data_IF_674367333693
#
_entry.id   IF_674367333693
#
_cell.length_a   1.000
_cell.length_b   1.000
_cell.length_c   1.000
_cell.angle_alpha   90.00
_cell.angle_beta   90.00
_cell.angle_gamma   90.00
#
_symmetry.space_group_name_H-M   'P 1'
#
loop_
_entity.id
_entity.type
_entity.pdbx_description
1 polymer ?
#
# COMPACT_ATOMS: atom_id res chain seq x y z
N UNK A 1 44.00 -65.30 -1.39
CA UNK A 1 42.37 -64.91 -0.79
C UNK A 1 41.95 -63.48 -1.32
N UNK A 2 40.95 -63.39 -2.80
CA UNK A 2 41.03 -62.21 -3.47
C UNK A 2 39.39 -62.05 -3.39
N UNK A 3 39.16 -60.60 -2.29
CA UNK A 3 37.87 -60.26 -2.63
C UNK A 3 37.47 -58.74 -3.17
N UNK A 4 37.47 -58.65 -4.78
CA UNK A 4 37.35 -57.81 -5.62
C UNK A 4 36.04 -56.23 -5.31
N UNK A 5 36.62 -55.19 -4.45
CA UNK A 5 35.26 -54.41 -4.61
C UNK A 5 35.20 -53.50 -5.99
N UNK A 6 33.40 -53.66 -6.63
CA UNK A 6 33.33 -52.44 -7.30
C UNK A 6 32.94 -51.14 -7.08
N UNK A 7 32.96 -50.22 -7.49
CA UNK A 7 32.51 -48.34 -6.97
C UNK A 7 31.57 -48.51 -7.80
N UNK A 8 30.28 -47.79 -8.27
CA UNK A 8 29.09 -47.54 -8.72
C UNK A 8 29.03 -46.44 -9.12
N UNK A 9 28.92 -45.77 -10.96
CA UNK A 9 28.49 -44.36 -10.92
C UNK A 9 27.30 -44.13 -10.32
N UNK A 10 27.18 -43.28 -9.91
CA UNK A 10 25.70 -42.46 -9.61
C UNK A 10 25.78 -40.98 -10.81
N UNK A 11 25.05 -41.34 -11.72
CA UNK A 11 24.96 -40.25 -12.60
C UNK A 11 23.83 -39.29 -11.95
N UNK A 12 24.34 -37.59 -11.82
CA UNK A 12 23.18 -36.83 -12.00
C UNK A 12 22.69 -36.45 -13.03
N UNK A 13 21.32 -36.63 -12.75
CA UNK A 13 20.22 -36.61 -13.76
C UNK A 13 19.51 -34.93 -13.64
N UNK A 14 19.70 -34.37 -14.54
CA UNK A 14 18.67 -32.87 -14.86
C UNK A 14 17.23 -33.11 -15.86
N UNK A 15 16.22 -32.51 -15.23
CA UNK A 15 14.88 -32.14 -15.60
C UNK A 15 14.94 -31.09 -15.34
N UNK A 16 14.67 -29.92 -16.12
CA UNK A 16 14.05 -29.80 -17.09
C UNK A 16 12.34 -30.12 -17.65
N UNK A 17 11.58 -29.45 -17.58
CA UNK A 17 10.76 -29.02 -18.62
C UNK A 17 8.96 -30.01 -18.40
N UNK A 18 8.26 -29.51 -17.28
CA UNK A 18 7.09 -29.96 -17.89
C UNK A 18 6.29 -29.39 -18.27
N UNK A 19 6.06 -29.41 -19.52
CA UNK A 19 5.18 -28.78 -20.27
C UNK A 19 3.75 -29.83 -20.62
N UNK A 20 2.33 -29.15 -20.72
CA UNK A 20 1.16 -30.18 -20.68
C UNK A 20 0.33 -29.31 -21.44
N UNK A 21 -0.14 -29.77 -22.29
CA UNK A 21 -0.78 -29.00 -23.46
C UNK A 21 -2.05 -28.82 -24.26
N UNK A 22 -2.73 -28.21 -24.09
CA UNK A 22 -4.18 -28.33 -25.21
C UNK A 22 -5.46 -29.12 -25.32
N UNK A 23 -6.30 -28.57 -25.57
CA UNK A 23 -7.84 -29.39 -26.44
C UNK A 23 -9.10 -28.95 -25.41
N UNK A 24 -9.86 -29.54 -26.42
CA UNK A 24 -10.84 -28.16 -26.77
C UNK A 24 -12.61 -28.37 -26.99
N UNK A 25 -12.98 -27.74 -27.80
CA UNK A 25 -14.74 -27.22 -27.58
C UNK A 25 -15.50 -27.00 -26.31
N UNK A 26 -16.45 -26.30 -26.51
CA UNK A 26 -17.51 -25.79 -27.53
C UNK A 26 -18.90 -26.42 -27.50
N UNK A 27 -19.69 -25.54 -27.99
CA UNK A 27 -20.58 -24.33 -28.04
C UNK A 27 -21.24 -24.66 -26.72
N UNK A 28 -22.40 -23.87 -26.92
CA UNK A 28 -23.79 -23.07 -28.11
C UNK A 28 -24.28 -21.86 -27.16
N UNK A 29 -24.32 -21.01 -27.99
CA UNK A 29 -25.52 -19.52 -27.85
C UNK A 29 -26.53 -19.12 -27.35
N UNK A 30 -26.51 -18.08 -26.88
CA UNK A 30 -27.58 -17.62 -26.50
C UNK A 30 -27.53 -16.02 -26.51
N UNK A 31 -28.16 -14.83 -27.01
CA UNK A 31 -27.99 -13.22 -26.50
C UNK A 31 -28.67 -12.48 -27.45
N UNK A 32 -28.93 -11.71 -26.56
CA UNK A 32 -29.86 -10.18 -27.33
C UNK A 32 -28.66 -8.96 -27.45
N UNK A 33 -29.29 -8.28 -28.50
CA UNK A 33 -28.49 -7.13 -28.06
C UNK A 33 -29.58 -5.80 -28.06
N UNK A 34 -28.68 -4.99 -27.05
CA UNK A 34 -29.47 -3.33 -26.42
C UNK A 34 -29.00 -2.27 -26.93
N UNK A 35 -29.92 -1.68 -28.22
CA UNK A 35 -28.94 -0.35 -28.43
C UNK A 35 -29.59 0.86 -27.46
N UNK A 36 -28.85 1.28 -26.99
CA UNK A 36 -29.14 2.04 -25.75
C UNK A 36 -28.39 3.45 -25.32
N UNK A 37 -28.78 4.85 -25.71
CA UNK A 37 -27.87 6.18 -25.41
C UNK A 37 -27.32 5.67 -24.08
N UNK A 38 -25.90 5.62 -23.60
CA UNK A 38 -25.99 5.53 -22.40
C UNK A 38 -24.97 7.07 -22.05
N UNK A 39 -26.23 8.28 -22.07
CA UNK A 39 -25.51 8.95 -21.72
C UNK A 39 -24.70 9.74 -20.64
N UNK A 40 -23.59 8.49 -19.88
CA UNK A 40 -22.88 8.46 -18.98
C UNK A 40 -21.43 9.13 -19.75
N UNK A 41 -20.99 10.07 -19.08
CA UNK A 41 -19.92 10.76 -19.70
C UNK A 41 -18.46 10.37 -18.84
N UNK A 42 -18.73 9.62 -17.79
CA UNK A 42 -17.73 8.91 -16.90
C UNK A 42 -18.06 7.27 -16.24
N UNK A 43 -17.19 6.34 -16.38
CA UNK A 43 -17.22 5.29 -15.48
C UNK A 43 -16.26 5.00 -14.44
N UNK A 44 -15.30 5.60 -14.74
CA UNK A 44 -14.13 5.98 -13.45
C UNK A 44 -13.99 6.93 -13.22
N UNK A 45 -13.31 7.60 -11.71
CA UNK A 45 -13.13 8.54 -11.48
C UNK A 45 -11.71 9.45 -12.38
N UNK A 46 -11.08 8.83 -13.18
CA UNK A 46 -10.23 9.06 -13.97
C UNK A 46 -10.66 9.62 -15.13
N UNK A 47 -11.91 9.39 -15.31
CA UNK A 47 -12.75 10.37 -16.69
C UNK A 47 -13.00 11.03 -16.55
N UNK A 48 -13.34 11.82 -15.15
CA UNK A 48 -13.07 13.14 -15.13
C UNK A 48 -12.21 14.25 -14.93
N UNK A 49 -12.09 15.46 -15.19
CA UNK A 49 -10.94 16.25 -14.96
C UNK A 49 -10.92 16.65 -13.36
N UNK A 50 -12.08 16.79 -12.53
CA UNK A 50 -12.62 16.95 -11.31
C UNK A 50 -11.77 15.60 -10.55
N UNK A 51 -11.34 14.54 -10.87
CA UNK A 51 -10.70 13.70 -10.39
C UNK A 51 -12.24 12.31 -9.56
N UNK A 52 -13.74 12.75 -9.98
CA UNK A 52 -14.73 12.47 -9.24
C UNK A 52 -15.60 12.52 -10.04
N UNK A 53 -16.47 11.12 -10.30
CA UNK A 53 -17.25 10.72 -11.40
C UNK A 53 -18.23 9.72 -10.12
N UNK A 54 -19.72 10.62 -10.33
CA UNK A 54 -20.65 9.82 -9.73
C UNK A 54 -21.48 8.76 -10.13
N UNK A 55 -22.34 8.45 -8.86
CA UNK A 55 -23.13 7.34 -9.66
C UNK A 55 -23.99 6.93 -10.75
N UNK A 56 -24.64 8.48 -11.10
CA UNK A 56 -25.12 8.59 -12.35
C UNK A 56 -24.50 8.40 -13.34
N UNK A 57 -22.79 8.26 -13.23
CA UNK A 57 -22.08 8.11 -14.30
C UNK A 57 -22.10 10.19 -15.20
N UNK A 58 -21.90 11.15 -14.67
CA UNK A 58 -21.57 12.31 -14.21
C UNK A 58 -20.36 12.54 -13.43
N UNK A 59 -19.70 13.99 -14.23
CA UNK A 59 -18.65 14.39 -13.03
C UNK A 59 -19.04 15.23 -12.60
N UNK A 60 -18.16 15.79 -11.41
CA UNK A 60 -18.24 16.82 -10.67
C UNK A 60 -17.12 17.77 -11.44
N UNK A 61 -18.24 19.05 -11.08
CA UNK A 61 -17.46 20.23 -12.00
C UNK A 61 -16.89 21.10 -11.62
N UNK A 62 -15.23 21.06 -12.03
CA UNK A 62 -13.80 22.26 -11.67
C UNK A 62 -14.33 23.28 -11.16
N UNK A 63 -14.43 23.39 -9.88
CA UNK A 63 -15.01 25.11 -9.48
C UNK A 63 -13.61 25.57 -9.55
N UNK A 64 -13.44 26.33 -10.84
CA UNK A 64 -12.48 27.11 -11.29
C UNK A 64 -12.81 28.66 -10.28
N UNK A 65 -12.23 28.61 -9.00
CA UNK A 65 -12.09 30.19 -8.53
C UNK A 65 -11.27 31.04 -9.04
N UNK A 66 -11.84 31.51 -9.71
CA UNK A 66 -11.33 33.12 -10.47
C UNK A 66 -10.98 33.49 -9.68
N UNK A 67 -9.63 33.93 -9.21
CA UNK A 67 -8.99 34.79 -8.07
C UNK A 67 -8.99 36.06 -8.92
N UNK A 68 -9.78 37.06 -9.35
CA UNK A 68 -9.89 38.16 -10.47
C UNK A 68 -10.96 39.06 -10.43
N UNK A 69 -11.36 39.50 -9.20
CA UNK A 69 -12.07 40.95 -9.17
C UNK A 69 -11.45 42.07 -8.97
N UNK A 70 -11.46 42.91 -9.89
CA UNK A 70 -10.91 44.15 -9.61
C UNK A 70 -11.78 45.36 -9.62
N UNK A 71 -11.74 45.58 -8.21
CA UNK A 71 -12.46 47.07 -7.16
C UNK A 71 -11.45 47.97 -7.34
N UNK A 72 -11.67 49.10 -8.26
CA UNK A 72 -11.00 50.09 -8.09
C UNK A 72 -11.76 51.85 -7.92
N UNK A 73 -11.29 52.00 -6.53
CA UNK A 73 -11.92 53.48 -6.28
C UNK A 73 -12.61 53.50 -5.37
N UNK A 74 -12.75 54.24 -4.62
CA UNK A 74 -12.15 55.17 -3.92
C UNK A 74 -12.77 56.69 -3.04
N UNK A 75 -11.80 57.78 -2.50
CA UNK A 75 -12.46 58.70 -1.91
C UNK A 75 -12.10 59.02 -0.39
N UNK A 76 -10.89 60.17 0.07
CA UNK A 76 -11.42 60.87 1.02
C UNK A 76 -11.89 61.05 2.68
N UNK A 77 -10.68 61.66 3.59
CA UNK A 77 -11.19 61.98 4.24
C UNK A 77 -11.98 61.72 5.82
N UNK A 78 -11.61 61.95 6.78
CA UNK A 78 -10.77 62.69 7.39
C UNK A 78 -10.26 62.47 9.02
N UNK A 79 -9.52 63.01 9.54
CA UNK A 79 -9.30 62.17 11.29
C UNK A 79 -9.60 62.90 12.46
N UNK A 80 -10.43 62.09 13.46
CA UNK A 80 -10.19 62.19 14.67
C UNK A 80 -10.32 61.12 15.74
N UNK A 81 -9.76 61.28 16.95
CA UNK A 81 -9.53 60.81 18.41
C UNK A 81 -10.56 59.91 18.80
N UNK A 82 -9.39 58.56 18.71
CA UNK A 82 -9.83 57.98 19.94
C UNK A 82 -10.34 57.27 21.15
N UNK A 83 -11.05 55.85 20.62
CA UNK A 83 -11.52 55.33 22.10
C UNK A 83 -11.19 54.08 21.69
N UNK A 84 -10.28 52.87 22.09
CA UNK A 84 -10.65 52.26 23.13
C UNK A 84 -11.67 51.07 23.16
N UNK A 85 -11.32 50.08 22.31
CA UNK A 85 -12.32 48.93 22.84
C UNK A 85 -11.59 47.56 22.37
N UNK A 86 -10.69 46.76 23.53
CA UNK A 86 -10.02 45.37 22.72
C UNK A 86 -10.94 44.15 22.66
N UNK A 87 -11.14 44.22 21.60
CA UNK A 87 -11.90 43.29 20.95
C UNK A 87 -10.80 42.16 21.16
N UNK A 88 -10.94 41.09 22.45
CA UNK A 88 -10.42 39.60 22.10
C UNK A 88 -10.88 39.07 20.80
N UNK A 89 -10.27 38.90 19.66
CA UNK A 89 -10.66 37.73 18.80
C UNK A 89 -9.72 36.53 19.09
N UNK A 90 -10.55 35.67 19.50
CA UNK A 90 -10.14 34.21 19.65
C UNK A 90 -10.04 34.24 18.43
N UNK A 91 -8.89 34.60 17.60
CA UNK A 91 -8.06 34.25 16.47
C UNK A 91 -8.29 32.54 16.30
N UNK A 92 -8.99 31.39 16.17
CA UNK A 92 -8.70 30.53 16.41
C UNK A 92 -7.52 30.28 14.96
N UNK A 93 -6.49 29.45 15.22
CA UNK A 93 -5.31 29.70 14.44
C UNK A 93 -5.77 29.01 12.94
N UNK A 94 -5.67 29.75 12.17
CA UNK A 94 -5.55 28.92 10.74
C UNK A 94 -4.72 28.39 10.39
N UNK A 95 -4.55 26.75 10.79
CA UNK A 95 -3.80 26.04 10.60
C UNK A 95 -3.21 25.97 9.27
N UNK A 96 -2.22 27.18 8.89
CA UNK A 96 -1.76 26.63 7.94
C UNK A 96 -0.83 25.76 7.46
N UNK A 97 -1.40 24.63 6.22
CA UNK A 97 -1.52 23.37 6.12
C UNK A 97 -0.38 22.72 5.91
N UNK A 98 0.15 22.08 7.36
CA UNK A 98 1.73 22.14 8.16
C UNK A 98 1.88 21.49 6.58
N UNK A 99 3.16 22.52 5.86
CA UNK A 99 3.83 21.87 5.05
C UNK A 99 4.92 21.21 5.29
N UNK A 100 5.10 19.72 5.04
CA UNK A 100 6.42 19.21 5.47
C UNK A 100 7.22 19.64 4.52
N UNK A 101 8.19 19.30 5.99
CA UNK A 101 9.64 20.10 5.69
C UNK A 101 11.17 18.94 5.65
N UNK A 102 11.46 18.56 5.22
CA UNK A 102 12.00 17.68 5.43
C UNK A 102 13.50 18.26 5.94
N UNK A 103 14.30 17.39 6.94
CA UNK A 103 15.52 17.92 7.66
C UNK A 103 16.47 17.45 7.42
N UNK A 104 16.76 16.35 6.83
CA UNK A 104 17.60 15.29 6.25
C UNK A 104 18.40 14.79 6.99
N UNK A 105 17.84 14.59 8.88
CA UNK A 105 18.90 14.29 9.95
C UNK A 105 19.26 12.35 10.37
N UNK A 106 17.93 11.87 9.49
CA UNK A 106 18.26 10.53 9.22
C UNK A 106 16.86 10.00 10.35
N UNK A 107 16.46 10.73 10.84
CA UNK A 107 15.06 10.48 11.97
C UNK A 107 13.48 10.93 10.85
N UNK A 108 12.66 10.46 11.01
CA UNK A 108 11.45 10.70 10.87
C UNK A 108 10.45 10.73 11.52
N UNK A 109 9.93 11.76 11.88
CA UNK A 109 8.69 12.36 12.96
C UNK A 109 7.42 11.89 12.37
N UNK A 110 6.39 12.20 13.03
CA UNK A 110 5.06 12.48 12.58
C UNK A 110 4.77 13.72 12.06
N UNK A 111 5.71 14.55 11.98
CA UNK A 111 5.59 16.04 11.66
C UNK A 111 5.90 15.80 10.04
N UNK A 112 7.13 14.88 9.81
CA UNK A 112 7.41 14.40 7.99
C UNK A 112 7.05 13.61 7.97
N UNK A 113 6.18 13.14 8.15
CA UNK A 113 5.35 11.63 7.48
C UNK A 113 3.75 11.88 7.86
N UNK A 114 3.49 12.92 6.56
CA UNK A 114 1.93 13.22 6.70
C UNK A 114 1.27 12.23 6.51
N UNK A 115 0.16 11.95 6.75
CA UNK A 115 -0.45 10.34 6.53
C UNK A 115 -2.04 10.81 7.00
N UNK A 116 -2.89 10.43 6.29
CA UNK A 116 -3.97 10.17 6.34
C UNK A 116 -5.11 10.32 5.38
N UNK A 117 -6.45 10.60 4.77
CA UNK A 117 -6.94 10.61 3.76
C UNK A 117 -6.76 12.03 2.65
N UNK A 118 -7.20 11.46 1.48
CA UNK A 118 -7.03 12.59 0.24
C UNK A 118 -5.63 12.54 -0.40
N UNK A 119 -4.77 11.53 -0.23
CA UNK A 119 -3.57 11.92 -0.68
C UNK A 119 -3.35 10.58 -2.24
N UNK A 120 -2.81 10.68 -2.99
CA UNK A 120 -2.65 9.81 -4.13
C UNK A 120 -1.50 10.15 -4.51
N UNK A 121 -1.01 8.84 -5.33
CA UNK A 121 0.40 8.56 -5.86
C UNK A 121 0.50 7.53 -7.23
N UNK A 122 1.03 7.50 -7.87
CA UNK A 122 1.35 6.49 -8.99
C UNK A 122 2.20 5.64 -8.30
N UNK A 123 2.21 4.15 -8.47
CA UNK A 123 3.17 3.08 -8.43
C UNK A 123 3.34 2.28 -9.47
N UNK A 124 4.70 2.34 -10.48
CA UNK A 124 5.00 0.93 -11.24
C UNK A 124 5.11 -0.11 -9.88
N UNK A 125 4.43 -0.93 -10.33
CA UNK A 125 4.32 -2.38 -9.73
C UNK A 125 4.65 -3.13 -10.06
N UNK A 126 5.86 -3.96 -10.35
CA UNK A 126 6.47 -4.84 -10.52
C UNK A 126 5.78 -6.64 -10.21
N UNK A 127 5.17 -7.46 -10.68
CA UNK A 127 5.04 -9.23 -10.22
C UNK A 127 5.37 -10.15 -10.95
N UNK A 128 5.45 -11.52 -10.16
CA UNK A 128 6.55 -12.33 -9.99
C UNK A 128 8.12 -11.88 -10.54
N UNK A 129 8.61 -11.43 -10.33
CA UNK A 129 9.88 -10.75 -10.15
C UNK A 129 10.75 -11.67 -10.01
N UNK A 130 11.90 -12.29 -10.77
CA UNK A 130 12.66 -13.50 -11.15
C UNK A 130 14.02 -12.21 -10.77
N UNK A 131 14.99 -12.83 -10.25
CA UNK A 131 16.26 -12.25 -10.37
C UNK A 131 16.52 -10.68 -9.78
N UNK A 132 15.14 -10.31 -9.00
CA UNK A 132 15.74 -9.35 -7.87
C UNK A 132 16.53 -9.85 -6.61
N UNK A 133 16.67 -8.51 -5.66
CA UNK A 133 17.96 -9.01 -4.91
C UNK A 133 17.31 -7.66 -3.94
N UNK A 134 17.32 -8.04 -2.93
CA UNK A 134 16.71 -6.86 -1.49
C UNK A 134 17.44 -6.35 -1.25
N UNK A 135 19.26 -6.69 -1.23
CA UNK A 135 20.02 -6.17 -0.52
C UNK A 135 20.49 -4.89 -1.18
N UNK A 136 21.04 -3.70 -0.44
CA UNK A 136 22.08 -2.70 -1.41
C UNK A 136 23.46 -3.06 -1.91
N UNK A 137 23.86 -2.28 -2.69
CA UNK A 137 25.11 -1.74 -3.14
C UNK A 137 25.23 -0.93 -2.37
N UNK A 138 26.25 -1.08 -1.30
CA UNK A 138 26.96 -0.23 -0.24
C UNK A 138 28.92 0.04 -0.82
N UNK A 139 28.57 -0.79 -1.75
CA UNK A 139 30.36 -0.42 -2.16
C UNK A 139 30.45 1.19 -2.39
N UNK A 140 29.64 1.79 -2.67
CA UNK A 140 29.99 3.91 -2.85
C UNK A 140 30.21 4.34 -1.40
N UNK A 141 30.57 3.23 -0.30
CA UNK A 141 29.86 3.85 0.85
C UNK A 141 28.87 4.48 1.48
N UNK A 142 28.34 5.00 0.39
CA UNK A 142 26.75 5.04 0.61
C UNK A 142 25.94 3.88 -0.14
N UNK A 143 25.16 3.10 0.95
CA UNK A 143 24.20 1.82 0.46
C UNK A 143 22.72 2.64 -0.66
N UNK A 144 22.86 1.55 -1.73
CA UNK A 144 21.83 2.14 -2.93
C UNK A 144 21.32 1.07 -2.89
N UNK A 145 19.54 1.60 -3.26
CA UNK A 145 18.95 0.55 -3.87
C UNK A 145 18.31 1.14 -5.04
N UNK A 146 18.45 0.40 -6.15
CA UNK A 146 18.05 0.65 -7.52
C UNK A 146 17.10 0.14 -8.38
N UNK A 147 15.93 0.70 -8.17
CA UNK A 147 14.40 -0.13 -8.11
C UNK A 147 14.19 0.43 -9.44
N UNK A 148 14.66 1.20 -10.56
CA UNK A 148 14.28 1.91 -11.66
C UNK A 148 13.68 0.64 -12.12
N UNK A 149 14.69 -0.49 -12.74
CA UNK A 149 14.36 -1.61 -13.97
C UNK A 149 14.44 -2.32 -13.18
N UNK A 150 13.43 -2.77 -12.03
CA UNK A 150 12.93 -3.84 -11.77
C UNK A 150 11.86 -4.98 -12.74
N UNK A 151 12.32 -6.06 -12.71
CA UNK A 151 11.70 -6.99 -14.18
C UNK A 151 10.41 -7.39 -13.66
N UNK A 152 9.79 -8.70 -14.38
CA UNK A 152 8.54 -9.28 -13.97
C UNK A 152 7.55 -8.88 -15.15
N UNK A 153 6.17 -8.93 -14.28
CA UNK A 153 5.24 -8.34 -15.31
C UNK A 153 5.12 -6.96 -14.61
N UNK A 154 5.25 -5.90 -15.79
CA UNK A 154 4.46 -4.08 -15.25
C UNK A 154 4.03 -3.69 -15.13
N UNK A 155 2.67 -2.88 -14.65
CA UNK A 155 2.08 -1.90 -14.29
C UNK A 155 2.37 -0.93 -13.65
N UNK A 156 1.65 -0.14 -14.30
CA UNK A 156 1.32 1.41 -13.07
C UNK A 156 0.10 1.54 -12.21
N UNK A 157 -0.69 1.49 -11.63
CA UNK A 157 -1.47 1.60 -10.89
C UNK A 157 -1.51 2.50 -9.58
N UNK A 158 -2.65 3.14 -9.69
CA UNK A 158 -3.03 4.55 -8.51
C UNK A 158 -3.21 4.14 -7.26
N UNK A 159 -2.37 4.66 -6.09
CA UNK A 159 -2.28 4.33 -4.43
C UNK A 159 -2.81 5.61 -4.28
N UNK A 160 -3.96 5.28 -3.21
CA UNK A 160 -5.13 6.12 -2.71
C UNK A 160 -5.35 6.52 -1.33
N UNK A 161 -5.16 7.24 -0.42
CA UNK A 161 -5.64 6.92 0.82
C UNK A 161 -6.95 7.67 1.09
N UNK A 162 -8.41 7.00 1.03
CA UNK A 162 -9.13 7.13 1.11
C UNK A 162 -10.20 7.67 2.54
N UNK A 163 -11.13 8.55 2.72
CA UNK A 163 -11.95 8.75 4.24
C UNK A 163 -12.62 7.48 4.33
N UNK A 164 -12.64 7.29 5.59
CA UNK A 164 -14.00 5.63 6.14
C UNK A 164 -15.25 6.36 5.77
N UNK A 165 -15.43 7.92 5.72
CA UNK A 165 -16.87 8.01 5.99
C UNK A 165 -17.76 7.35 4.33
N UNK A 166 -19.15 6.66 4.69
CA UNK A 166 -19.49 6.28 4.08
C UNK A 166 -18.96 4.73 3.00
N UNK A 167 -18.08 4.68 3.78
CA UNK A 167 -18.06 2.89 3.29
C UNK A 167 -18.39 2.35 3.95
N UNK A 168 -18.45 0.82 3.94
CA UNK A 168 -19.95 -0.24 4.66
C UNK A 168 -19.05 -0.98 5.12
N UNK A 169 -17.86 -0.44 5.62
CA UNK A 169 -17.35 -1.23 6.76
C UNK A 169 -16.97 -0.19 7.85
N UNK A 170 -17.63 0.78 7.92
CA UNK A 170 -17.09 2.33 8.67
C UNK A 170 -17.47 1.90 10.15
N UNK A 171 -18.79 1.58 9.86
CA UNK A 171 -19.56 1.34 11.77
C UNK A 171 -18.99 -0.07 12.21
N UNK A 172 -18.32 -1.04 11.99
CA UNK A 172 -17.78 -2.01 12.32
C UNK A 172 -16.57 -1.35 13.91
N UNK A 173 -17.29 -2.62 14.66
CA UNK A 173 -16.64 -1.54 16.11
C UNK A 173 -14.69 -2.21 16.11
N UNK A 174 -13.87 -2.58 15.38
CA UNK A 174 -12.94 -3.03 15.04
C UNK A 174 -12.36 -1.58 14.22
N UNK A 175 -13.14 -0.89 13.80
CA UNK A 175 -12.78 0.32 13.29
C UNK A 175 -12.92 1.59 13.35
N UNK A 176 -13.25 1.94 14.70
CA UNK A 176 -13.63 2.55 15.55
C UNK A 176 -12.90 3.96 15.66
N UNK A 177 -11.31 4.13 15.63
CA UNK A 177 -10.30 4.50 15.47
C UNK A 177 -9.89 5.43 14.02
N UNK A 178 -10.49 4.20 13.17
CA UNK A 178 -10.26 4.46 11.68
C UNK A 178 -9.84 5.60 11.03
N UNK A 179 -8.52 6.28 10.81
CA UNK A 179 -8.35 7.47 9.86
C UNK A 179 -8.43 7.21 8.25
N UNK A 180 -7.75 6.10 7.87
CA UNK A 180 -8.08 6.15 6.30
C UNK A 180 -8.58 4.52 5.86
N UNK A 181 -8.82 4.43 4.21
CA UNK A 181 -8.23 3.11 4.07
C UNK A 181 -7.63 3.03 2.67
N UNK A 182 -7.29 1.99 2.35
CA UNK A 182 -6.32 2.04 0.84
C UNK A 182 -5.87 0.81 0.57
N UNK A 183 -5.95 0.46 -0.67
CA UNK A 183 -5.88 -0.88 -1.47
C UNK A 183 -4.12 -1.60 -1.19
N UNK A 184 -4.92 -2.63 -0.36
CA UNK A 184 -3.14 -3.32 -0.18
C UNK A 184 -2.78 -4.05 -1.60
N UNK A 185 -3.34 -4.66 -2.20
CA UNK A 185 -2.93 -5.88 -3.58
C UNK A 185 -4.54 -6.39 -4.20
N UNK A 186 -4.44 -6.92 -4.41
CA UNK A 186 -5.28 -7.79 -5.56
C UNK A 186 -4.81 -9.27 -4.70
N UNK A 187 -6.12 -9.47 -4.00
CA UNK A 187 -5.80 -10.97 -3.30
C UNK A 187 -6.28 -12.21 -3.94
N UNK A 188 -5.25 -12.94 -4.08
CA UNK A 188 -5.80 -14.73 -4.89
C UNK A 188 -5.70 -15.76 -4.52
N UNK A 189 -6.01 -16.16 -3.77
CA UNK A 189 -6.43 -17.67 -2.95
C UNK A 189 -7.04 -18.73 -3.96
N UNK A 190 -6.06 -19.49 -4.46
CA UNK A 190 -6.24 -20.86 -5.02
C UNK A 190 -6.69 -22.31 -3.71
N UNK A 191 -7.11 -22.75 -4.34
CA UNK A 191 -7.12 -24.25 -3.74
C UNK A 191 -7.25 -25.28 -4.40
N UNK A 192 -6.37 -26.59 -4.44
CA UNK A 192 -6.18 -27.49 -5.22
C UNK A 192 -5.94 -27.08 -6.57
N UNK A 193 -5.40 -25.60 -7.11
CA UNK A 193 -5.45 -24.64 -8.22
C UNK A 193 -6.74 -24.44 -8.58
N UNK A 194 -7.68 -24.24 -7.92
CA UNK A 194 -9.19 -23.63 -8.31
C UNK A 194 -8.98 -21.96 -7.49
N UNK A 195 -9.22 -20.87 -8.06
CA UNK A 195 -9.45 -19.71 -7.49
C UNK A 195 -10.87 -19.75 -6.40
N UNK A 196 -10.39 -19.61 -5.06
CA UNK A 196 -11.68 -19.67 -4.49
C UNK A 196 -11.31 -18.20 -3.65
N UNK A 197 -10.66 -17.27 -4.16
CA UNK A 197 -10.75 -15.79 -4.11
C UNK A 197 -10.37 -15.33 -5.00
N UNK A 198 -10.23 -14.54 -5.60
CA UNK A 198 -9.79 -13.06 -6.42
C UNK A 198 -10.39 -11.55 -6.09
N UNK A 199 -10.62 -10.91 -5.55
CA UNK A 199 -10.71 -9.45 -5.30
C UNK A 199 -9.78 -8.43 -4.30
N UNK A 200 -10.07 -7.17 -4.90
CA UNK A 200 -9.23 -5.95 -4.12
C UNK A 200 -9.53 -6.15 -3.20
N UNK A 201 -8.49 -6.50 -1.88
CA UNK A 201 -8.38 -5.69 -0.53
C UNK A 201 -7.81 -4.61 -0.25
N UNK A 202 -8.63 -3.81 0.74
CA UNK A 202 -8.65 -2.86 1.38
C UNK A 202 -7.97 -2.59 2.40
N UNK A 203 -6.77 -2.29 2.91
CA UNK A 203 -6.49 -2.01 4.44
C UNK A 203 -7.22 -1.30 5.00
N UNK A 204 -7.68 -0.92 6.11
CA UNK A 204 -8.15 0.24 7.20
C UNK A 204 -7.21 0.43 8.06
N UNK A 205 -6.81 1.29 8.35
CA UNK A 205 -5.86 2.19 8.90
C UNK A 205 -5.66 3.11 10.27
N UNK A 206 -5.47 3.32 11.24
CA UNK A 206 -5.56 4.46 12.44
C UNK A 206 -3.81 4.99 11.89
N UNK A 207 -3.73 6.51 11.79
CA UNK A 207 -2.60 7.56 12.17
C UNK A 207 -2.68 8.31 13.45
N UNK A 208 -1.79 8.07 14.45
CA UNK A 208 -1.63 8.86 15.36
C UNK A 208 -0.48 9.65 15.83
N UNK A 209 0.16 10.00 16.45
CA UNK A 209 1.69 10.53 16.94
C UNK A 209 2.29 9.51 16.82
N UNK A 210 2.09 8.39 17.36
CA UNK A 210 2.80 7.38 17.19
C UNK A 210 3.25 6.47 16.60
N UNK A 211 2.33 6.55 15.25
CA UNK A 211 2.37 5.84 13.95
C UNK A 211 1.16 5.25 13.26
N UNK A 212 1.40 4.54 12.18
CA UNK A 212 0.75 3.93 11.23
C UNK A 212 0.16 2.59 11.64
N UNK A 213 -0.84 2.47 11.98
CA UNK A 213 -1.14 1.14 11.98
C UNK A 213 -2.38 0.39 11.41
N UNK A 214 -2.25 -1.25 10.78
CA UNK A 214 -3.31 -1.32 10.27
C UNK A 214 -4.46 -1.87 11.14
N UNK A 215 -5.64 -2.10 11.43
CA UNK A 215 -6.91 -2.05 12.22
C UNK A 215 -7.53 -3.53 11.36
N UNK A 216 -7.17 -4.08 10.34
CA UNK A 216 -7.88 -4.65 9.53
C UNK A 216 -7.63 -4.68 8.02
N UNK A 217 -8.20 -5.97 7.20
CA UNK A 217 -8.71 -5.78 5.80
C UNK A 217 -10.12 -6.27 5.31
N UNK A 218 -9.99 -5.64 4.34
CA UNK A 218 -11.86 -6.13 4.30
C UNK A 218 -11.72 -5.67 3.01
N UNK A 219 -12.79 -6.45 1.83
CA UNK A 219 -13.24 -6.31 0.58
C UNK A 219 -13.30 -4.87 -0.06
N UNK A 220 -13.04 -4.56 -1.27
CA UNK A 220 -13.82 -3.25 -1.97
C UNK A 220 -15.38 -3.15 -1.62
N UNK A 221 -16.11 -4.19 -2.03
CA UNK A 221 -17.36 -4.49 -1.51
C UNK A 221 -18.09 -5.60 -0.74
N UNK A 222 -18.66 -4.93 -0.03
CA UNK A 222 -19.39 -5.75 0.77
C UNK A 222 -20.10 -7.12 0.41
N UNK A 223 -20.08 -7.03 -0.66
CA UNK A 223 -20.60 -8.54 -1.70
C UNK A 223 -19.67 -9.51 -1.80
N UNK A 224 -18.53 -8.96 -1.75
CA UNK A 224 -17.12 -9.93 -1.70
C UNK A 224 -16.82 -10.43 -0.40
N UNK A 225 -17.23 -9.97 0.72
CA UNK A 225 -17.23 -10.76 1.83
C UNK A 225 -16.22 -11.02 2.59
N UNK A 226 -14.94 -10.03 2.75
CA UNK A 226 -13.94 -9.97 3.21
C UNK A 226 -14.46 -8.78 4.74
N UNK A 227 -13.92 -9.47 5.84
CA UNK A 227 -13.80 -8.72 6.97
C UNK A 227 -12.76 -9.26 8.05
N UNK A 228 -11.56 -8.99 8.55
CA UNK A 228 -10.69 -9.32 8.63
C UNK A 228 -10.02 -8.35 9.55
N UNK A 229 -10.81 -8.26 10.97
CA UNK A 229 -10.55 -7.23 12.27
C UNK A 229 -9.12 -7.72 13.23
N UNK A 230 -8.12 -7.08 13.46
CA UNK A 230 -7.38 -7.35 14.10
C UNK A 230 -7.22 -7.37 15.87
N UNK A 231 -7.47 -8.69 16.56
CA UNK A 231 -7.40 -8.22 17.91
C UNK A 231 -6.64 -6.94 18.69
N UNK A 232 -5.27 -7.13 18.12
CA UNK A 232 -4.34 -5.73 18.13
C UNK A 232 -4.12 -5.37 16.93
N UNK A 233 -4.36 -3.73 16.83
CA UNK A 233 -3.36 -3.02 15.46
C UNK A 233 -2.40 -3.29 15.42
N UNK A 234 -1.95 -3.36 13.85
CA UNK A 234 -0.56 -3.91 13.65
C UNK A 234 0.04 -2.50 13.24
N UNK A 235 1.24 -2.22 14.00
CA UNK A 235 2.09 -1.39 13.96
C UNK A 235 2.74 -1.48 12.59
N UNK A 236 2.85 -0.78 11.19
CA UNK A 236 3.44 -0.79 10.20
C UNK A 236 4.38 0.24 10.05
N UNK A 237 4.51 1.60 10.76
CA UNK A 237 5.64 2.62 10.83
C UNK A 237 5.44 3.09 12.77
N UNK A 238 6.24 2.94 13.19
CA UNK A 238 6.25 3.62 14.64
C UNK A 238 7.26 4.72 14.69
N UNK A 239 6.92 6.09 15.45
CA UNK A 239 7.73 7.05 15.28
C UNK A 239 7.90 7.50 16.67
N UNK A 240 9.20 7.99 16.98
CA UNK A 240 10.34 8.64 15.41
C UNK A 240 10.79 7.26 14.87
N UNK A 241 11.09 7.04 13.55
CA UNK A 241 11.75 6.15 12.83
C UNK A 241 13.12 6.54 12.41
N UNK A 242 13.70 5.27 12.98
CA UNK A 242 15.41 5.70 12.48
C UNK A 242 15.82 4.56 12.81
N UNK A 243 17.10 4.10 12.51
CA UNK A 243 17.99 3.34 12.17
C UNK A 243 18.40 2.25 13.58
N UNK A 244 17.79 1.16 13.69
CA UNK A 244 17.67 0.68 15.06
C UNK A 244 16.48 0.12 15.83
N UNK A 245 15.68 1.54 15.46
CA UNK A 245 14.04 1.27 16.10
C UNK A 245 13.60 0.18 15.81
N UNK A 246 13.42 -0.70 16.72
CA UNK A 246 11.91 -2.25 16.46
C UNK A 246 11.09 -2.22 16.80
N UNK A 247 10.51 -3.18 16.68
CA UNK A 247 8.95 -3.34 17.35
C UNK A 247 8.40 -4.93 17.05
N UNK A 248 7.41 -5.37 17.67
CA UNK A 248 6.88 -6.27 17.21
C UNK A 248 5.23 -6.71 18.00
N UNK A 249 4.22 -7.24 17.40
CA UNK A 249 2.97 -7.60 18.12
C UNK A 249 2.71 -8.93 17.29
N UNK A 250 2.29 -9.72 18.52
CA UNK A 250 1.23 -10.89 17.89
C UNK A 250 -0.20 -11.03 18.62
N UNK A 251 -0.50 -11.11 16.72
CA UNK A 251 -2.64 -10.41 17.26
C UNK A 251 -3.06 -11.75 16.11
N UNK A 252 -3.97 -11.64 15.94
CA UNK A 252 -5.27 -12.54 15.18
C UNK A 252 -6.10 -11.88 14.72
N UNK A 253 -5.76 -11.86 13.41
CA UNK A 253 -7.14 -11.61 12.19
C UNK A 253 -8.36 -12.09 12.73
N UNK A 254 -8.98 -12.30 12.46
CA UNK A 254 -11.04 -12.50 13.14
C UNK A 254 -11.70 -12.28 11.83
N UNK A 255 -12.48 -12.75 11.74
CA UNK A 255 -14.05 -12.67 11.18
C UNK A 255 -13.75 -13.25 9.28
N UNK A 256 -14.86 -12.96 8.66
CA UNK A 256 -14.78 -13.72 7.41
C UNK A 256 -13.85 -13.31 6.20
N UNK A 257 -13.51 -14.23 5.28
CA UNK A 257 -12.55 -14.31 4.13
C UNK A 257 -12.89 -14.74 3.09
N UNK A 258 -13.68 -13.87 1.94
CA UNK A 258 -14.08 -14.01 0.60
C UNK A 258 -15.53 -14.98 1.14
N UNK A 259 -16.74 -14.39 1.07
CA UNK A 259 -17.41 -14.52 1.37
C UNK A 259 -17.57 -16.46 2.45
N UNK A 260 -16.46 -16.61 2.60
CA UNK A 260 -16.52 -17.93 3.65
C UNK A 260 -17.66 -18.27 4.31
N UNK A 261 -18.36 -19.40 4.70
CA UNK A 261 -19.28 -19.39 5.35
C UNK A 261 -18.88 -19.55 7.00
N UNK A 262 -17.44 -19.57 7.05
CA UNK A 262 -16.83 -19.83 8.10
C UNK A 262 -15.79 -18.45 8.67
N UNK A 263 -16.40 -17.69 10.03
CA UNK A 263 -15.25 -16.83 10.32
C UNK A 263 -13.31 -17.60 10.52
N UNK A 264 -12.75 -16.92 10.15
CA UNK A 264 -11.63 -17.15 10.48
C UNK A 264 -10.82 -16.95 11.52
N UNK A 265 -10.06 -17.52 12.25
CA UNK A 265 -9.22 -16.75 13.47
C UNK A 265 -7.55 -16.61 12.78
N UNK A 266 -6.73 -16.14 12.57
CA UNK A 266 -5.25 -16.50 11.69
C UNK A 266 -4.35 -15.82 12.69
N UNK A 267 -3.97 -16.39 13.31
CA UNK A 267 -2.77 -15.92 14.15
C UNK A 267 -1.55 -15.52 13.31
N UNK A 268 -1.20 -14.52 13.53
CA UNK A 268 -0.07 -13.59 13.09
C UNK A 268 0.77 -12.76 14.21
N UNK A 269 2.21 -13.04 13.69
CA UNK A 269 3.40 -12.30 14.51
C UNK A 269 4.02 -11.29 13.34
N UNK A 270 4.03 -10.05 13.73
CA UNK A 270 4.80 -9.20 13.25
C UNK A 270 6.16 -9.27 13.84
N UNK A 271 7.40 -9.15 12.97
CA UNK A 271 8.43 -8.49 13.59
C UNK A 271 9.12 -7.42 12.71
N UNK A 272 9.15 -6.42 12.94
CA UNK A 272 9.58 -5.07 12.17
C UNK A 272 10.80 -3.82 12.81
N UNK A 273 11.82 -3.95 11.58
CA UNK A 273 12.89 -3.32 12.82
C UNK A 273 13.16 -2.30 11.22
N UNK A 274 13.96 -0.75 11.64
CA UNK A 274 14.63 -0.19 10.65
C UNK A 274 15.57 -0.67 10.62
N UNK A 275 16.81 -1.36 10.04
CA UNK A 275 17.57 -2.33 9.58
C UNK A 275 18.87 -1.00 8.87
N UNK A 276 18.61 -0.26 8.04
CA UNK A 276 19.05 0.38 6.89
C UNK A 276 18.94 1.65 6.85
N UNK A 277 19.74 2.78 6.11
CA UNK A 277 19.22 4.00 5.87
C UNK A 277 20.42 3.75 4.29
N UNK A 278 19.76 4.39 3.43
CA UNK A 278 20.46 4.61 2.36
C UNK A 278 19.88 5.84 1.18
N UNK A 279 20.22 5.53 -0.30
CA UNK A 279 19.88 5.91 -1.25
C UNK A 279 18.74 5.21 -2.15
N UNK A 280 17.14 5.50 -2.40
CA UNK A 280 16.60 4.60 -3.47
C UNK A 280 16.47 5.55 -4.62
N UNK A 281 16.62 4.49 -5.49
CA UNK A 281 15.85 5.39 -7.02
C UNK A 281 14.74 4.87 -7.20
N UNK A 282 14.22 5.09 -7.70
CA UNK A 282 12.79 4.96 -8.39
C UNK A 282 12.39 5.54 -9.71
N UNK A 283 10.94 5.21 -10.77
CA UNK A 283 10.71 5.79 -12.17
C UNK A 283 10.55 7.06 -11.70
N UNK A 284 9.91 7.36 -10.50
CA UNK A 284 9.65 8.99 -10.33
C UNK A 284 11.29 10.07 -10.00
N UNK A 285 12.43 9.57 -8.95
CA UNK A 285 13.30 10.01 -8.50
C UNK A 285 14.26 9.30 -7.89
N UNK A 286 15.29 10.09 -7.48
CA UNK A 286 16.93 9.44 -6.44
C UNK A 286 15.79 10.13 -4.93
N UNK A 287 15.59 9.70 -4.02
CA UNK A 287 15.84 9.87 -2.61
C UNK A 287 16.64 10.01 -2.27
N UNK A 288 17.29 10.51 -0.95
CA UNK A 288 18.29 10.71 -0.09
C UNK A 288 17.68 10.15 1.32
N UNK A 289 18.73 9.75 2.12
CA UNK A 289 18.22 9.62 3.52
C UNK A 289 17.04 8.70 4.46
N UNK A 290 16.90 7.78 2.94
CA UNK A 290 15.47 6.91 2.80
C UNK A 290 15.82 5.48 3.45
N UNK A 291 14.54 5.61 4.91
CA UNK A 291 15.04 4.26 5.66
C UNK A 291 14.04 3.33 5.04
N UNK A 292 14.94 1.67 5.61
CA UNK A 292 14.00 0.84 5.10
C UNK A 292 13.76 -0.27 6.55
N UNK A 293 12.54 -0.28 6.29
CA UNK A 293 11.91 -0.90 7.02
C UNK A 293 11.48 -2.69 7.09
N UNK A 294 12.04 -3.06 7.60
CA UNK A 294 12.29 -4.82 7.52
C UNK A 294 10.98 -5.28 8.05
N UNK A 295 10.61 -6.10 7.54
CA UNK A 295 9.19 -6.68 8.17
C UNK A 295 8.78 -8.27 7.98
N UNK A 296 9.29 -8.75 8.96
CA UNK A 296 8.61 -10.24 8.82
C UNK A 296 7.42 -10.55 9.42
N UNK A 297 6.53 -11.34 8.51
CA UNK A 297 5.35 -11.40 8.72
C UNK A 297 5.30 -13.14 9.12
N UNK A 298 4.79 -13.51 10.07
CA UNK A 298 4.74 -15.23 10.08
C UNK A 298 3.10 -15.22 10.48
N UNK A 299 2.56 -16.16 9.33
CA UNK A 299 0.73 -16.04 9.51
C UNK A 299 0.54 -18.02 9.72
N UNK A 300 -0.13 -18.08 10.58
CA UNK A 300 -1.08 -19.26 10.88
C UNK A 300 -2.72 -19.47 10.54
N UNK A 301 -2.59 -20.05 9.50
CA UNK A 301 -4.32 -20.54 9.08
C UNK A 301 -4.70 -21.91 10.35
N UNK A 302 -4.67 -21.93 11.64
CA UNK A 302 -4.81 -22.87 12.16
C UNK A 302 -4.05 -23.85 12.90
N UNK A 303 -4.73 -24.67 13.90
CA UNK A 303 -4.04 -25.76 14.80
C UNK A 303 -3.32 -27.25 13.58
N UNK A 304 -2.15 -27.27 13.60
CA UNK A 304 -1.47 -28.20 12.86
C UNK A 304 -0.88 -27.37 11.28
N UNK A 305 -1.71 -26.48 11.07
CA UNK A 305 -1.69 -26.02 9.79
C UNK A 305 0.38 -25.07 9.79
N UNK A 306 1.42 -25.59 9.01
CA UNK A 306 2.60 -24.96 8.92
C UNK A 306 2.44 -23.15 8.46
N UNK A 307 3.44 -22.62 9.79
CA UNK A 307 3.91 -20.87 9.24
C UNK A 307 3.43 -20.90 8.01
N UNK A 308 3.23 -19.79 7.07
CA UNK A 308 3.30 -18.93 6.11
C UNK A 308 3.83 -17.70 6.44
N UNK A 309 5.64 -17.46 5.99
CA UNK A 309 6.32 -16.84 5.99
C UNK A 309 6.57 -15.51 4.79
N UNK A 310 6.38 -14.24 5.06
CA UNK A 310 6.55 -13.29 4.12
C UNK A 310 7.77 -12.23 4.83
N UNK A 311 8.71 -12.19 4.05
CA UNK A 311 9.49 -10.57 4.39
C UNK A 311 8.77 -9.16 3.38
N UNK A 312 8.54 -8.02 4.05
CA UNK A 312 8.32 -6.96 3.33
C UNK A 312 9.21 -5.88 3.82
N UNK A 313 10.15 -5.27 2.96
CA UNK A 313 10.95 -3.94 3.06
C UNK A 313 10.31 -2.66 2.27
N UNK A 314 10.00 -2.23 3.32
CA UNK A 314 9.34 -0.80 3.04
C UNK A 314 10.52 0.33 3.32
N UNK A 315 10.40 1.36 2.07
CA UNK A 315 10.83 2.22 2.13
C UNK A 315 10.83 3.23 2.02
N UNK A 316 10.60 3.79 3.39
CA UNK A 316 10.38 5.41 3.51
C UNK A 316 11.15 6.91 3.74
N UNK A 317 10.85 7.75 3.11
CA UNK A 317 11.41 8.67 2.72
C UNK A 317 10.70 10.04 3.44
N UNK A 318 11.21 11.26 4.00
CA UNK A 318 10.40 12.16 4.27
C UNK A 318 9.60 13.29 3.46
N UNK A 319 8.72 13.73 4.11
CA UNK A 319 7.31 14.24 3.17
C UNK A 319 6.76 13.47 1.84
N UNK A 320 7.24 12.52 1.70
CA UNK A 320 6.91 11.49 0.48
C UNK A 320 6.31 10.25 1.16
N UNK A 321 6.41 9.63 2.57
CA UNK A 321 6.16 8.52 3.19
C UNK A 321 6.65 6.89 2.82
N UNK A 322 6.03 6.13 2.09
CA UNK A 322 6.49 5.09 1.28
C UNK A 322 6.39 5.24 0.39
N UNK A 323 7.72 5.43 -0.56
CA UNK A 323 8.43 5.57 -1.76
C UNK A 323 8.54 4.02 -2.30
N UNK A 324 8.46 3.03 -2.10
CA UNK A 324 8.80 1.60 -2.68
C UNK A 324 8.11 0.75 -1.56
N UNK A 325 8.33 0.01 -1.78
CA UNK A 325 8.21 -1.51 -0.93
C UNK A 325 8.27 -2.55 -1.68
N UNK A 326 8.73 -3.47 -1.26
CA UNK A 326 9.30 -4.86 -1.88
C UNK A 326 8.90 -6.29 -1.29
N UNK A 327 8.30 -7.43 -1.74
CA UNK A 327 7.57 -8.17 -0.84
C UNK A 327 7.97 -9.57 -1.15
N UNK A 328 8.99 -10.69 -0.58
CA UNK A 328 9.22 -11.65 -0.94
C UNK A 328 8.41 -12.81 -1.48
N UNK A 329 9.04 -13.58 -2.33
CA UNK A 329 7.88 -14.89 -2.56
C UNK A 329 7.75 -15.77 -0.54
N UNK A 330 6.78 -16.04 -0.75
CA UNK A 330 6.16 -17.23 0.52
C UNK A 330 7.02 -18.08 1.00
N UNK A 331 7.27 -18.37 2.32
CA UNK A 331 8.46 -19.06 2.81
C UNK A 331 9.36 -18.37 2.90
N UNK A 332 10.20 -17.31 2.41
CA UNK A 332 11.50 -16.59 2.71
C UNK A 332 11.95 -16.63 4.58
N UNK A 333 13.09 -16.49 4.70
CA UNK A 333 13.43 -17.11 6.07
C UNK A 333 14.98 -16.15 6.67
N UNK A 334 15.42 -15.08 5.52
CA UNK A 334 16.41 -15.02 6.03
C UNK A 334 16.27 -13.28 6.71
N UNK A 335 16.89 -12.28 6.68
CA UNK A 335 16.41 -10.73 6.37
C UNK A 335 16.55 -10.07 5.32
N UNK A 336 17.04 -10.23 4.19
CA UNK A 336 17.39 -10.02 2.99
C UNK A 336 16.51 -11.60 1.98
N UNK A 337 16.54 -11.27 0.71
CA UNK A 337 15.57 -12.44 -0.45
C UNK A 337 15.95 -12.07 -2.19
N UNK A 338 16.15 -13.15 -2.36
CA UNK A 338 16.55 -12.92 -4.03
C UNK A 338 14.75 -13.30 -4.44
N UNK A 339 14.42 -12.57 -5.45
CA UNK A 339 13.51 -12.71 -6.38
C UNK A 339 12.30 -12.08 -5.14
N UNK A 340 11.36 -11.66 -5.77
CA UNK A 340 9.99 -11.02 -5.18
C UNK A 340 8.55 -11.21 -5.78
N UNK A 341 7.58 -11.63 -4.73
CA UNK A 341 6.33 -12.00 -5.35
C UNK A 341 5.90 -10.38 -6.04
N UNK A 342 5.91 -9.42 -5.15
CA UNK A 342 5.63 -7.87 -5.83
C UNK A 342 6.88 -6.85 -5.86
N UNK A 343 6.69 -5.82 -6.16
CA UNK A 343 8.04 -4.78 -5.75
C UNK A 343 7.10 -3.47 -6.77
N UNK A 344 6.77 -2.97 -5.79
CA UNK A 344 6.30 -1.50 -6.05
C UNK A 344 6.93 -0.23 -5.64
N UNK A 345 6.78 1.08 -6.58
CA UNK A 345 7.58 2.04 -6.75
C UNK A 345 7.25 3.17 -6.86
N UNK A 346 7.24 4.28 -6.22
CA UNK A 346 7.13 5.38 -7.16
C UNK A 346 7.29 6.03 -8.24
N UNK A 347 6.35 6.18 -9.37
CA UNK A 347 6.67 6.85 -10.61
C UNK A 347 5.61 7.92 -10.61
N UNK A 348 5.96 9.20 -11.86
CA UNK A 348 5.14 9.91 -12.20
C UNK A 348 3.67 9.42 -12.64
N UNK A 349 3.22 10.48 -12.53
CA UNK A 349 1.74 10.36 -12.79
C UNK A 349 1.59 10.20 -14.41
N UNK A 350 0.82 9.55 -15.04
CA UNK A 350 1.08 9.48 -16.91
C UNK A 350 0.24 10.34 -17.75
#
# INVERSE_FOLDING_TARGET
MTTGYRPLDGRVGSSRDVVWAVALAALFFGGCKGDGEDTRECNVHADCASGICHPDGTCEPVVVQDAGDESDGGADLDATDAADDKQEQDGEPDADPTVCKPNGDGTITAAEMPLGPGFSSMFRVSRGVSGFASQPDCSSGTCLWDLVDVGGVTADEPSATLAIDGKWFASLEGFANATYTSRLADFKLTFGGIPVCDQVQMGVFEVNDSGLFLLGIVSEFAADGTTLVYEKPVPLIVFPLAVGTAWSVDTVARGQLCNSVYDYNISQTYTSTVDQIGRVKTPYGTFDNVLRVNTLMERHMGVGVTATKAITHTYVAECFTTIAAAVSEEGASGTEFEGASEVRRLTNLP
#
